data_IF_460636593638
#
_entry.id   IF_460636593638
#
_cell.length_a   1.000
_cell.length_b   1.000
_cell.length_c   1.000
_cell.angle_alpha   90.00
_cell.angle_beta   90.00
_cell.angle_gamma   90.00
#
_symmetry.space_group_name_H-M   'P 1'
#
loop_
_entity.id
_entity.type
_entity.pdbx_description
1 polymer ?
#
# COMPACT_ATOMS: atom_id res chain seq x y z
N UNK A 1 20.30 -7.93 -25.48
CA UNK A 1 19.15 -7.28 -26.45
C UNK A 1 17.96 -7.05 -24.76
N UNK A 2 18.18 -6.15 -24.66
CA UNK A 2 17.50 -5.92 -23.43
C UNK A 2 15.50 -5.52 -23.83
N UNK A 3 14.76 -6.26 -24.08
CA UNK A 3 13.39 -5.31 -24.22
C UNK A 3 12.48 -5.13 -22.94
N UNK A 4 13.03 -5.60 -22.12
CA UNK A 4 12.47 -5.84 -20.90
C UNK A 4 12.11 -4.39 -20.04
N UNK A 5 12.84 -3.44 -20.28
CA UNK A 5 12.93 -2.36 -19.44
C UNK A 5 12.07 -1.41 -20.17
N UNK A 6 11.81 -1.58 -21.17
CA UNK A 6 10.62 -0.70 -22.29
C UNK A 6 9.57 -0.52 -21.54
N UNK A 7 8.96 -2.16 -21.57
CA UNK A 7 8.11 -2.69 -20.92
C UNK A 7 7.42 -2.09 -19.73
N UNK A 8 7.93 -2.07 -18.32
CA UNK A 8 7.90 -1.61 -17.20
C UNK A 8 8.10 0.28 -17.27
N UNK A 9 8.58 0.23 -18.12
CA UNK A 9 8.25 2.15 -18.28
C UNK A 9 7.09 2.66 -18.90
N UNK A 10 6.25 2.36 -20.08
CA UNK A 10 5.13 2.29 -20.28
C UNK A 10 4.07 1.68 -19.40
N UNK A 11 4.38 0.97 -18.34
CA UNK A 11 3.63 1.44 -17.43
C UNK A 11 3.42 1.97 -16.38
N UNK A 12 4.65 2.85 -15.95
CA UNK A 12 4.72 3.83 -15.62
C UNK A 12 4.19 4.98 -15.71
N UNK A 13 4.50 5.07 -17.16
CA UNK A 13 3.81 6.45 -17.83
C UNK A 13 1.96 5.94 -18.36
N UNK A 14 1.55 5.16 -17.16
CA UNK A 14 0.06 4.85 -17.38
C UNK A 14 -0.20 5.06 -16.17
N UNK A 15 0.23 5.74 -15.07
CA UNK A 15 -0.13 5.96 -13.83
C UNK A 15 -0.20 7.37 -13.83
N UNK A 16 -1.28 7.95 -12.76
CA UNK A 16 -1.53 9.28 -12.85
C UNK A 16 -0.18 10.14 -12.01
N UNK A 17 0.22 11.60 -12.18
CA UNK A 17 1.62 11.90 -12.44
C UNK A 17 1.75 11.97 -10.81
N UNK A 18 0.57 11.71 -9.67
CA UNK A 18 0.58 11.49 -8.47
C UNK A 18 1.01 10.25 -7.82
N UNK A 19 0.30 8.95 -8.42
CA UNK A 19 0.83 8.18 -8.02
C UNK A 19 2.13 7.52 -8.39
N UNK A 20 2.97 8.10 -9.53
CA UNK A 20 4.22 7.93 -10.59
C UNK A 20 5.07 8.61 -9.02
N UNK A 21 4.51 10.17 -8.79
CA UNK A 21 5.52 10.39 -7.82
C UNK A 21 6.18 9.84 -6.49
N UNK A 22 4.61 9.14 -6.04
CA UNK A 22 4.72 8.81 -5.03
C UNK A 22 5.33 7.38 -4.83
N UNK A 23 5.15 6.68 -5.65
CA UNK A 23 6.32 5.59 -6.28
C UNK A 23 8.16 5.62 -5.82
N UNK A 24 8.38 6.65 -6.93
CA UNK A 24 9.28 7.57 -6.76
C UNK A 24 9.99 8.02 -5.75
N UNK A 25 8.83 8.60 -4.63
CA UNK A 25 9.50 9.31 -3.43
C UNK A 25 9.59 8.22 -2.31
N UNK A 26 9.02 7.05 -2.38
CA UNK A 26 9.16 5.71 -1.41
C UNK A 26 10.61 5.17 -1.88
N UNK A 27 10.89 4.75 -3.41
CA UNK A 27 12.33 4.37 -3.67
C UNK A 27 13.32 4.94 -3.40
N UNK A 28 13.23 6.12 -3.14
CA UNK A 28 14.13 7.23 -3.12
C UNK A 28 14.60 7.28 -1.53
N UNK A 29 13.22 7.08 -0.20
CA UNK A 29 13.68 7.19 1.26
C UNK A 29 14.25 5.84 0.97
N UNK A 30 14.39 4.39 0.39
CA UNK A 30 14.93 3.15 0.22
C UNK A 30 16.01 3.29 -0.19
N UNK A 31 17.05 4.15 -0.60
CA UNK A 31 18.23 3.93 -1.59
C UNK A 31 18.03 3.43 -3.07
N UNK A 32 16.79 3.68 -3.16
CA UNK A 32 16.35 2.83 -4.56
C UNK A 32 16.08 1.57 -4.28
N UNK A 33 16.55 0.73 -3.11
CA UNK A 33 16.08 -0.73 -2.95
C UNK A 33 14.49 -0.67 -2.76
N UNK A 34 14.02 -1.42 -3.92
CA UNK A 34 12.64 -1.63 -3.94
C UNK A 34 12.29 -2.68 -2.92
N UNK A 35 12.88 -4.02 -2.80
CA UNK A 35 13.11 -4.92 -2.10
C UNK A 35 13.06 -4.56 -0.60
N UNK A 36 13.81 -3.34 0.14
CA UNK A 36 13.40 -3.09 1.59
C UNK A 36 12.27 -2.05 1.16
N UNK A 37 11.83 -1.46 0.58
CA UNK A 37 10.44 -0.72 0.55
C UNK A 37 9.76 -1.51 0.74
N UNK A 38 9.48 -2.34 -0.46
CA UNK A 38 8.18 -3.60 -0.09
C UNK A 38 8.53 -4.23 1.07
N UNK A 39 9.68 -3.93 1.87
CA UNK A 39 9.51 -4.87 3.05
C UNK A 39 8.67 -4.15 3.82
N UNK A 40 9.21 -2.85 3.82
CA UNK A 40 8.46 -1.49 4.72
C UNK A 40 7.13 -1.80 4.52
N UNK A 41 6.61 -1.65 3.53
CA UNK A 41 5.10 -1.17 3.23
C UNK A 41 4.39 -2.73 3.58
N UNK A 42 5.15 -3.90 3.42
CA UNK A 42 4.14 -4.92 4.21
C UNK A 42 4.14 -4.90 5.66
N UNK A 43 5.41 -4.99 6.04
CA UNK A 43 5.32 -4.62 7.85
C UNK A 43 4.16 -3.21 8.58
N UNK A 44 4.23 -2.10 7.58
CA UNK A 44 3.42 -0.82 7.78
C UNK A 44 1.17 -1.77 7.69
N UNK A 45 1.23 -2.64 6.29
CA UNK A 45 0.06 -3.26 6.26
C UNK A 45 0.02 -4.02 7.45
N UNK A 46 0.68 -4.66 7.96
CA UNK A 46 0.77 -5.47 8.74
C UNK A 46 0.15 -5.31 10.00
N UNK A 47 1.06 -3.90 9.96
CA UNK A 47 0.90 -2.76 11.86
C UNK A 47 -0.26 -2.25 11.39
N UNK A 48 -1.31 -2.19 10.69
CA UNK A 48 -2.28 -1.06 10.09
C UNK A 48 -3.42 -2.42 10.80
N UNK A 49 -3.28 -3.18 9.83
CA UNK A 49 -4.23 -4.98 10.37
C UNK A 49 -4.65 -5.18 11.59
N UNK A 50 -3.33 -5.09 12.74
CA UNK A 50 -3.48 -5.37 13.99
C UNK A 50 -4.30 -4.12 14.67
N UNK A 51 -3.65 -2.67 14.27
CA UNK A 51 -4.34 -2.13 14.88
C UNK A 51 -6.33 -1.84 14.81
N UNK A 52 -6.40 -2.59 13.62
CA UNK A 52 -8.01 -2.29 13.15
C UNK A 52 -8.14 -3.40 14.36
N UNK A 53 -7.97 -4.67 14.01
CA UNK A 53 -8.56 -5.78 15.05
C UNK A 53 -8.57 -5.43 16.39
N UNK A 54 -7.87 -4.53 16.86
CA UNK A 54 -7.74 -4.39 18.30
C UNK A 54 -9.04 -2.94 18.15
N UNK A 55 -8.96 -1.85 17.69
CA UNK A 55 -9.76 -0.95 17.58
C UNK A 55 -11.67 -1.99 17.29
N UNK A 56 -11.62 -3.19 16.70
CA UNK A 56 -12.76 -3.98 16.81
C UNK A 56 -13.16 -4.63 17.49
N UNK A 57 -12.28 -4.78 18.51
CA UNK A 57 -12.40 -5.59 19.22
C UNK A 57 -12.44 -4.30 20.84
N UNK A 58 -12.25 -3.41 20.76
CA UNK A 58 -12.48 -2.56 22.32
C UNK A 58 -13.88 -1.41 21.86
N UNK A 59 -13.90 -1.34 20.10
CA UNK A 59 -15.31 -0.24 19.56
C UNK A 59 -16.37 -1.31 20.02
N UNK A 60 -17.57 -0.51 20.71
CA UNK A 60 -18.64 -1.08 20.71
C UNK A 60 -19.36 -1.12 19.64
N UNK A 61 -20.73 -1.67 19.29
CA UNK A 61 -21.34 -1.45 17.87
C UNK A 61 -21.82 -0.53 17.50
N UNK A 62 -22.50 0.16 18.76
CA UNK A 62 -23.20 1.31 19.16
C UNK A 62 -22.37 2.21 18.87
N UNK A 63 -20.98 2.51 18.94
CA UNK A 63 -20.04 3.72 19.14
C UNK A 63 -19.82 3.75 17.98
N UNK A 64 -19.40 2.68 16.81
CA UNK A 64 -18.85 2.34 15.77
C UNK A 64 -20.12 2.72 14.66
N UNK A 65 -21.65 3.06 15.29
CA UNK A 65 -22.45 3.38 14.27
C UNK A 65 -23.34 1.65 13.89
N UNK A 66 -22.74 0.76 14.05
CA UNK A 66 -23.08 -0.33 12.98
C UNK A 66 -21.64 -0.54 11.47
N UNK A 67 -20.62 0.17 11.99
CA UNK A 67 -19.31 -0.04 11.35
C UNK A 67 -18.67 -0.93 11.95
N UNK A 68 -17.87 -2.08 10.83
CA UNK A 68 -17.15 -3.06 11.23
C UNK A 68 -15.93 -2.41 9.97
N UNK A 69 -14.84 -3.15 10.28
CA UNK A 69 -13.40 -2.83 9.55
C UNK A 69 -13.42 -4.10 8.14
N UNK A 70 -13.14 -3.74 7.21
CA UNK A 70 -12.66 -5.03 6.07
C UNK A 70 -11.34 -5.10 5.50
N UNK A 71 -11.01 -6.06 5.80
CA UNK A 71 -8.96 -6.21 5.93
C UNK A 71 -9.19 -6.80 3.99
N UNK A 72 -10.04 -6.76 3.50
CA UNK A 72 -9.55 -7.19 2.31
C UNK A 72 -10.56 -5.92 1.01
N UNK A 73 -9.14 -5.38 0.07
CA UNK A 73 -9.78 -4.56 -0.73
C UNK A 73 -10.76 -4.88 -1.70
N UNK A 74 -11.74 -4.08 -1.82
CA UNK A 74 -12.56 -4.28 -3.04
C UNK A 74 -12.03 -4.83 -3.89
N UNK A 75 -12.34 -6.21 -5.12
CA UNK A 75 -11.91 -6.22 -6.23
C UNK A 75 -11.58 -5.40 -6.86
N UNK A 76 -10.98 -4.56 -7.65
CA UNK A 76 -11.13 -3.92 -9.02
C UNK A 76 -11.62 -4.73 -10.27
#
# INVERSE_FOLDING_TARGET
MQPSLKSRQARLDQMEPDDAWEVEAVLAWHDDDAKAAIRSLLDDCKHLRRQLALAECVMSRGMARGWTPRYERDAL
#
